data_IF_138484029547
#
_entry.id   IF_138484029547
#
_cell.length_a   1.000
_cell.length_b   1.000
_cell.length_c   1.000
_cell.angle_alpha   90.00
_cell.angle_beta   90.00
_cell.angle_gamma   90.00
#
_symmetry.space_group_name_H-M   'P 1'
#
loop_
_entity.id
_entity.type
_entity.pdbx_description
1 polymer ?
#
# COMPACT_ATOMS: atom_id res chain seq x y z
N UNK A 1 -8.58 -11.99 -2.57
CA UNK A 1 -9.42 -11.32 -2.48
C UNK A 1 -8.79 -10.34 -2.85
N UNK A 2 -9.78 -9.03 -2.53
CA UNK A 2 -9.31 -7.60 -2.74
C UNK A 2 -8.72 -6.71 -1.73
N UNK A 3 -9.09 -6.80 -0.61
CA UNK A 3 -8.61 -6.57 0.69
C UNK A 3 -6.87 -7.23 0.95
N UNK A 4 -6.69 -8.38 0.45
CA UNK A 4 -5.72 -9.02 0.57
C UNK A 4 -4.45 -8.59 -0.41
N UNK A 5 -4.79 -7.87 -1.51
CA UNK A 5 -4.27 -7.83 -2.49
C UNK A 5 -3.93 -6.18 -2.02
N UNK A 6 -4.71 -5.40 -1.72
CA UNK A 6 -4.83 -4.03 -1.10
C UNK A 6 -3.60 -3.98 -0.43
N UNK A 7 -3.54 -4.66 0.63
CA UNK A 7 -2.87 -4.88 1.98
C UNK A 7 -1.18 -5.21 1.31
N UNK A 8 -1.20 -5.88 0.53
CA UNK A 8 0.33 -6.72 0.21
C UNK A 8 0.93 -5.55 -0.63
N UNK A 9 0.20 -4.44 -1.34
CA UNK A 9 0.44 -3.28 -2.05
C UNK A 9 0.53 -2.40 -1.47
N UNK A 10 0.09 -1.97 -0.10
CA UNK A 10 0.38 -1.00 0.68
C UNK A 10 1.86 -1.39 1.57
N UNK A 11 1.60 -2.73 1.58
CA UNK A 11 3.43 -2.86 2.32
C UNK A 11 4.28 -2.96 1.22
N UNK A 12 4.17 -2.63 -0.22
CA UNK A 12 5.34 -2.73 -0.62
C UNK A 12 5.69 -1.35 -0.93
N UNK A 13 3.91 -0.79 -1.29
CA UNK A 13 4.17 1.09 -1.15
C UNK A 13 5.18 1.55 -0.25
N UNK A 14 5.02 1.40 1.27
CA UNK A 14 5.13 1.89 2.14
C UNK A 14 7.34 1.38 2.48
N UNK A 15 6.83 0.19 2.13
CA UNK A 15 8.45 -0.41 1.77
C UNK A 15 9.56 0.56 0.91
N UNK A 16 8.51 0.98 -0.09
CA UNK A 16 9.54 1.85 -1.28
C UNK A 16 9.38 3.06 -1.03
N UNK A 17 8.66 4.04 -0.71
CA UNK A 17 8.56 5.25 0.21
C UNK A 17 9.16 5.58 1.01
N UNK A 18 9.96 4.61 2.18
CA UNK A 18 10.73 4.84 3.04
C UNK A 18 12.39 4.40 2.60
N UNK A 19 12.57 4.22 1.55
CA UNK A 19 13.86 3.67 0.87
C UNK A 19 14.58 4.81 0.37
N UNK A 20 15.76 4.97 0.60
CA UNK A 20 16.72 6.37 0.07
C UNK A 20 17.46 5.93 -1.26
N UNK A 21 16.66 7.21 -2.10
CA UNK A 21 17.83 7.07 -3.45
C UNK A 21 18.96 7.74 -3.20
N UNK A 22 19.88 6.99 -2.66
CA UNK A 22 21.39 7.13 -2.56
C UNK A 22 22.31 7.54 -3.29
N UNK A 23 21.79 6.74 -4.48
CA UNK A 23 22.02 6.61 -6.37
C UNK A 23 21.11 6.82 -7.25
N UNK A 24 21.74 7.09 -8.66
CA UNK A 24 21.02 7.30 -9.27
C UNK A 24 19.97 6.18 -9.95
N UNK A 25 21.12 5.36 -10.02
CA UNK A 25 20.37 3.48 -10.07
C UNK A 25 19.30 2.95 -9.12
N UNK A 26 19.62 3.34 -7.89
CA UNK A 26 18.75 3.27 -6.86
C UNK A 26 17.40 3.79 -7.16
N UNK A 27 17.26 5.16 -6.72
CA UNK A 27 16.13 6.10 -7.31
C UNK A 27 15.58 5.67 -8.35
N UNK A 28 15.95 5.15 -9.59
CA UNK A 28 15.20 4.80 -10.97
C UNK A 28 14.68 3.30 -10.36
N UNK A 29 14.95 2.12 -9.14
CA UNK A 29 14.59 1.38 -8.91
C UNK A 29 13.23 1.67 -7.57
N UNK A 30 13.16 2.36 -6.83
CA UNK A 30 12.28 2.77 -5.77
C UNK A 30 11.06 3.19 -7.37
N UNK A 31 11.45 4.13 -7.84
CA UNK A 31 10.01 4.89 -8.87
C UNK A 31 9.42 3.75 -9.59
N UNK A 32 10.11 3.30 -10.03
CA UNK A 32 9.68 2.08 -10.89
C UNK A 32 8.38 1.34 -10.01
N UNK A 33 9.30 0.82 -8.81
CA UNK A 33 8.66 -0.15 -7.94
C UNK A 33 7.18 0.25 -7.58
N UNK A 34 7.38 2.10 -6.91
CA UNK A 34 6.24 2.75 -6.92
C UNK A 34 4.94 2.80 -8.06
N UNK A 35 5.64 3.06 -9.36
CA UNK A 35 4.77 3.02 -10.45
C UNK A 35 4.08 1.90 -11.05
N UNK A 36 4.90 0.31 -10.25
CA UNK A 36 4.40 -0.76 -10.46
C UNK A 36 2.70 -0.92 -9.87
N UNK A 37 3.69 -0.82 -8.47
CA UNK A 37 2.81 -0.70 -7.46
C UNK A 37 1.20 -0.24 -7.23
N UNK A 38 1.63 1.34 -8.13
CA UNK A 38 0.36 2.19 -7.97
C UNK A 38 -0.13 2.62 -7.30
N UNK A 39 1.57 3.20 -6.11
CA UNK A 39 1.23 3.72 -5.09
C UNK A 39 -0.01 5.01 -5.06
N UNK A 40 0.02 6.08 -5.91
CA UNK A 40 -0.46 6.92 -6.01
C UNK A 40 -1.96 7.05 -6.09
N UNK A 41 -2.53 5.56 -6.16
CA UNK A 41 -3.69 4.97 -5.83
C UNK A 41 -4.18 4.42 -4.43
N UNK A 42 -3.24 4.09 -3.78
CA UNK A 42 -3.73 3.11 -2.88
C UNK A 42 -4.68 4.24 -1.74
N UNK A 43 -4.38 5.11 -1.64
CA UNK A 43 -5.17 6.17 -0.86
C UNK A 43 -6.42 6.08 -1.51
N UNK A 44 -6.90 6.20 -2.51
CA UNK A 44 -8.40 6.23 -3.15
C UNK A 44 -8.71 4.90 -3.03
N UNK A 45 -8.12 3.65 -3.29
CA UNK A 45 -8.77 2.77 -3.28
C UNK A 45 -9.16 2.18 -1.36
N UNK A 46 -8.15 2.21 -0.77
CA UNK A 46 -8.13 2.89 0.87
C UNK A 46 -9.85 3.19 1.47
N UNK A 47 -10.08 4.56 0.73
CA UNK A 47 -11.43 5.16 0.82
C UNK A 47 -12.26 4.51 0.40
N UNK A 48 -12.55 3.51 -1.03
CA UNK A 48 -13.10 2.82 -1.80
C UNK A 48 -13.96 1.33 -0.75
N UNK A 49 -12.48 0.49 -0.29
CA UNK A 49 -12.44 -0.37 0.72
C UNK A 49 -12.86 -0.07 1.85
N UNK A 50 -12.54 0.80 2.17
CA UNK A 50 -13.61 1.34 3.62
C UNK A 50 -14.44 1.36 3.76
N UNK A 51 -15.14 1.79 2.71
CA UNK A 51 -16.66 2.37 2.24
C UNK A 51 -17.31 0.53 1.89
N UNK A 52 -16.53 0.30 1.23
CA UNK A 52 -17.31 -0.76 0.67
C UNK A 52 -17.66 -1.81 1.96
N UNK A 53 -16.80 -1.98 2.94
CA UNK A 53 -16.80 -3.05 4.04
C UNK A 53 -17.33 -2.24 5.28
N UNK A 54 -17.40 -1.02 4.84
CA UNK A 54 -17.93 -0.61 6.11
C UNK A 54 -19.21 -1.42 7.70
N UNK A 55 -19.64 -2.13 6.83
CA UNK A 55 -20.81 -3.09 7.69
C UNK A 55 -20.24 -4.25 8.22
N UNK A 56 -18.67 -4.79 7.81
CA UNK A 56 -17.91 -6.00 8.00
C UNK A 56 -16.49 -5.15 9.27
N UNK A 57 -16.62 -5.37 10.38
CA UNK A 57 -15.77 -5.06 11.07
C UNK A 57 -14.41 -5.61 11.08
N UNK A 58 -14.49 -6.90 11.01
CA UNK A 58 -13.32 -7.85 11.03
C UNK A 58 -12.78 -7.44 10.03
N UNK A 59 -13.39 -7.41 8.62
CA UNK A 59 -12.15 -6.86 7.56
C UNK A 59 -11.93 -5.43 7.32
N UNK A 60 -12.80 -4.21 8.11
CA UNK A 60 -12.40 -3.17 8.22
C UNK A 60 -11.11 -2.79 9.06
N UNK A 61 -10.77 -3.91 10.26
CA UNK A 61 -9.95 -4.16 11.23
C UNK A 61 -8.37 -4.63 9.88
N UNK A 62 -8.75 -5.76 9.41
CA UNK A 62 -7.54 -5.75 8.39
C UNK A 62 -7.22 -4.53 7.37
N UNK A 63 -8.15 -3.88 7.20
CA UNK A 63 -7.81 -2.48 6.05
C UNK A 63 -6.61 -1.68 7.39
N UNK A 64 -7.23 -1.48 8.57
CA UNK A 64 -6.73 0.04 9.45
C UNK A 64 -5.72 -0.59 10.29
N UNK A 65 -5.05 -2.33 10.07
CA UNK A 65 -4.07 -2.79 10.91
C UNK A 65 -2.86 -1.83 10.77
N UNK A 66 -1.58 -1.68 11.74
CA UNK A 66 -0.65 -1.02 11.11
C UNK A 66 -0.06 -1.96 11.02
N UNK A 67 -0.04 -3.10 11.48
CA UNK A 67 1.12 -4.48 11.07
C UNK A 67 0.73 -4.19 9.77
N UNK A 68 -0.09 -3.80 8.65
CA UNK A 68 -0.07 -4.04 7.32
C UNK A 68 0.78 -2.66 6.86
N UNK A 69 0.91 -1.87 7.51
CA UNK A 69 2.13 -0.62 7.45
C UNK A 69 3.77 -0.65 7.58
N UNK A 70 3.99 -1.37 8.59
CA UNK A 70 5.08 -2.17 8.15
C UNK A 70 5.93 -3.13 6.84
N UNK A 71 6.46 -2.63 6.51
CA UNK A 71 6.98 -3.40 5.12
C UNK A 71 8.29 -4.04 5.40
#
# INVERSE_FOLDING_TARGET
MEVASYVERRRGCNHWEGEDAYDAPRGRDIATAIKTLGCERLHAEERCLRKLYQAKPEIRKAIDDPKNEDG
#
